data_IF_602768455591
#
_entry.id   IF_602768455591
#
_cell.length_a   1.000
_cell.length_b   1.000
_cell.length_c   1.000
_cell.angle_alpha   90.00
_cell.angle_beta   90.00
_cell.angle_gamma   90.00
#
_symmetry.space_group_name_H-M   'P 1'
#
loop_
_entity.id
_entity.type
_entity.pdbx_description
1 polymer ?
#
# COMPACT_ATOMS: atom_id res chain seq x y z
N UNK A 1 -44.81 11.74 31.65
CA UNK A 1 -45.00 12.70 30.14
C UNK A 1 -43.48 13.22 30.19
N UNK A 2 -42.63 12.52 29.20
CA UNK A 2 -41.32 12.96 29.12
C UNK A 2 -41.66 13.02 27.31
N UNK A 3 -40.89 14.10 26.22
CA UNK A 3 -41.16 13.95 24.99
C UNK A 3 -40.00 13.12 24.47
N UNK A 4 -40.01 12.42 23.40
CA UNK A 4 -39.02 12.15 22.85
C UNK A 4 -38.39 13.14 21.73
N UNK A 5 -37.46 12.76 22.05
CA UNK A 5 -36.20 13.70 21.09
C UNK A 5 -35.74 12.67 19.46
N UNK A 6 -36.62 12.64 18.68
CA UNK A 6 -36.11 12.16 17.13
C UNK A 6 -35.23 12.88 16.82
N UNK A 7 -33.83 12.21 17.14
CA UNK A 7 -32.88 12.68 16.19
C UNK A 7 -33.01 12.25 14.65
N UNK A 8 -33.24 12.66 13.75
CA UNK A 8 -33.08 12.90 11.85
C UNK A 8 -31.87 12.85 11.84
N UNK A 9 -31.27 11.98 11.52
CA UNK A 9 -30.05 11.73 10.85
C UNK A 9 -30.25 12.37 9.30
N UNK A 10 -29.85 13.38 9.08
CA UNK A 10 -30.24 14.32 7.72
C UNK A 10 -28.45 13.28 7.48
N UNK A 11 -28.80 12.26 6.49
CA UNK A 11 -27.85 12.26 5.29
C UNK A 11 -27.55 13.50 4.77
N UNK A 12 -27.03 14.53 4.85
CA UNK A 12 -26.63 15.34 3.67
C UNK A 12 -25.42 14.86 2.78
N UNK A 13 -25.54 14.42 1.75
CA UNK A 13 -24.72 14.66 0.61
C UNK A 13 -23.79 16.22 1.25
N UNK A 14 -22.46 16.07 1.41
CA UNK A 14 -21.34 17.08 1.50
C UNK A 14 -20.22 16.47 0.64
N UNK A 15 -20.38 16.18 -0.63
CA UNK A 15 -19.09 16.01 -1.89
C UNK A 15 -18.94 17.00 -2.57
N UNK A 16 -19.02 18.27 -2.48
CA UNK A 16 -18.97 19.23 -3.48
C UNK A 16 -17.48 20.38 -3.02
N UNK A 17 -16.60 19.86 -2.24
CA UNK A 17 -15.64 20.69 -2.75
C UNK A 17 -14.67 20.53 -3.72
N UNK A 18 -14.38 21.32 -4.39
CA UNK A 18 -13.35 21.25 -5.56
C UNK A 18 -12.13 20.31 -4.68
N UNK A 19 -11.79 19.26 -5.69
CA UNK A 19 -10.38 18.46 -5.35
C UNK A 19 -9.38 19.60 -5.74
N UNK A 20 -9.01 20.99 -4.79
CA UNK A 20 -7.61 21.50 -5.35
C UNK A 20 -6.75 20.78 -5.55
N UNK A 21 -6.14 21.37 -6.60
CA UNK A 21 -4.80 20.14 -7.20
C UNK A 21 -3.56 20.06 -6.12
N UNK A 22 -3.68 19.73 -4.94
CA UNK A 22 -3.04 19.91 -3.83
C UNK A 22 -1.76 18.56 -3.95
N UNK A 23 -0.57 19.68 -3.74
CA UNK A 23 0.57 18.59 -3.96
C UNK A 23 1.53 18.35 -2.59
N UNK A 24 1.33 17.57 -2.49
CA UNK A 24 2.57 17.13 -0.78
C UNK A 24 3.75 16.45 -1.33
N UNK A 25 4.80 16.67 -0.26
CA UNK A 25 5.98 15.83 -0.57
C UNK A 25 5.65 14.21 0.39
N UNK A 26 5.96 13.52 -0.14
CA UNK A 26 5.39 12.28 0.05
C UNK A 26 6.02 11.16 -0.52
N UNK A 27 6.96 10.51 0.06
CA UNK A 27 7.85 9.53 -0.62
C UNK A 27 7.01 8.36 -0.08
N UNK A 28 6.36 7.25 -1.07
CA UNK A 28 5.83 6.25 -0.79
C UNK A 28 6.74 4.66 -1.37
N UNK A 29 7.31 4.18 -0.21
CA UNK A 29 8.13 2.87 -0.45
C UNK A 29 7.20 1.76 -1.21
N UNK A 30 7.86 1.49 -2.42
CA UNK A 30 7.51 -0.13 -2.95
C UNK A 30 8.87 -0.81 -2.42
N UNK A 31 8.18 -1.88 -1.12
CA UNK A 31 8.79 -3.37 -1.44
C UNK A 31 7.91 -4.52 -1.61
N UNK A 32 8.81 -5.40 -2.15
CA UNK A 32 8.11 -6.67 -2.42
C UNK A 32 8.09 -7.65 -1.52
N UNK A 33 9.52 -8.27 -1.46
CA UNK A 33 9.74 -9.53 -0.74
C UNK A 33 10.87 -8.92 0.52
N UNK A 34 11.18 -9.50 1.63
CA UNK A 34 12.05 -9.34 2.91
C UNK A 34 12.59 -10.78 3.04
N UNK A 35 13.57 -11.38 2.39
CA UNK A 35 13.91 -12.46 2.61
C UNK A 35 15.38 -12.68 1.90
N UNK A 36 15.76 -13.80 1.81
CA UNK A 36 17.10 -14.39 1.09
C UNK A 36 17.33 -14.28 -0.24
N UNK A 37 18.43 -13.88 -0.89
CA UNK A 37 18.33 -13.81 -2.14
C UNK A 37 19.05 -15.37 -2.75
N UNK A 38 19.57 -16.02 -1.55
CA UNK A 38 19.90 -17.22 -1.93
C UNK A 38 18.87 -18.61 -2.15
N UNK A 39 17.87 -18.02 -2.40
CA UNK A 39 16.98 -19.18 -2.68
C UNK A 39 16.92 -19.88 -3.62
N UNK A 40 16.73 -20.88 -3.63
CA UNK A 40 17.14 -21.94 -5.12
C UNK A 40 15.65 -21.56 -6.25
N UNK A 41 16.32 -21.45 -7.51
CA UNK A 41 14.87 -21.52 -8.21
C UNK A 41 14.35 -20.33 -8.41
N UNK A 42 14.51 -18.91 -7.42
CA UNK A 42 14.09 -17.40 -7.47
C UNK A 42 14.50 -16.87 -8.62
N UNK A 43 13.34 -16.44 -9.36
CA UNK A 43 13.57 -15.97 -10.66
C UNK A 43 14.43 -14.47 -10.53
N UNK A 44 15.20 -14.01 -11.85
CA UNK A 44 16.12 -12.94 -11.13
C UNK A 44 14.85 -11.11 -11.23
N UNK A 45 13.73 -11.59 -11.43
CA UNK A 45 13.45 -10.73 -11.16
C UNK A 45 12.25 -10.01 -10.12
N UNK A 46 12.27 -11.33 -9.76
CA UNK A 46 11.55 -11.73 -7.73
C UNK A 46 13.34 -11.11 -7.04
N UNK A 47 14.17 -11.70 -7.43
CA UNK A 47 15.39 -11.43 -6.61
C UNK A 47 15.98 -10.10 -6.61
N UNK A 48 16.08 -9.73 -7.76
CA UNK A 48 15.87 -7.79 -7.99
C UNK A 48 14.65 -7.15 -6.58
N UNK A 49 13.99 -7.87 -6.73
CA UNK A 49 12.98 -7.20 -5.72
C UNK A 49 12.78 -7.68 -4.48
N UNK A 50 14.00 -8.38 -4.03
CA UNK A 50 14.00 -8.93 -2.68
C UNK A 50 15.14 -8.70 -1.82
N UNK A 51 14.82 -7.91 -0.40
CA UNK A 51 15.45 -7.28 0.29
C UNK A 51 15.59 -8.17 1.41
N UNK A 52 17.56 -8.16 2.02
CA UNK A 52 17.57 -8.72 2.53
C UNK A 52 17.08 -8.62 3.90
N UNK A 53 16.77 -9.25 4.78
CA UNK A 53 15.84 -8.50 6.81
C UNK A 53 16.91 -8.07 6.94
N UNK A 54 18.00 -8.21 7.25
CA UNK A 54 19.33 -7.16 7.80
C UNK A 54 19.45 -5.77 7.00
N UNK A 55 19.05 -5.47 6.07
CA UNK A 55 19.27 -4.38 5.27
C UNK A 55 17.96 -3.88 5.24
N UNK A 56 16.77 -4.85 5.01
CA UNK A 56 15.25 -3.66 5.51
C UNK A 56 15.17 -3.45 6.81
N UNK A 57 15.73 -4.15 7.94
CA UNK A 57 15.73 -3.74 9.32
C UNK A 57 16.88 -2.28 9.50
N UNK A 58 18.05 -2.30 8.70
CA UNK A 58 18.92 -1.26 8.95
C UNK A 58 18.22 0.21 8.00
N UNK A 59 17.77 0.13 7.14
CA UNK A 59 16.62 0.86 6.64
C UNK A 59 15.47 1.85 7.03
N UNK A 60 15.02 0.84 8.07
CA UNK A 60 13.85 1.35 8.72
C UNK A 60 14.37 2.02 10.47
N UNK A 61 15.55 1.24 10.79
CA UNK A 61 16.40 2.29 11.53
C UNK A 61 16.48 3.25 11.30
N UNK A 62 17.53 3.56 10.11
CA UNK A 62 18.06 4.89 9.72
C UNK A 62 16.55 5.60 9.81
N UNK A 63 15.34 5.42 8.86
CA UNK A 63 14.26 6.52 8.92
C UNK A 63 14.01 6.74 10.01
N UNK A 64 13.73 5.58 11.29
CA UNK A 64 13.37 6.14 12.58
C UNK A 64 14.13 6.91 13.19
N UNK A 65 15.50 6.96 13.47
CA UNK A 65 16.31 7.96 13.81
C UNK A 65 16.64 9.27 13.28
N UNK A 66 16.58 9.26 11.90
CA UNK A 66 16.59 10.44 11.18
C UNK A 66 14.93 11.39 11.46
N UNK A 67 14.11 11.00 11.81
CA UNK A 67 12.76 11.14 12.45
C UNK A 67 12.01 11.36 11.10
N UNK A 68 12.05 10.49 10.42
CA UNK A 68 10.44 10.19 9.40
C UNK A 68 9.56 9.41 10.22
N UNK A 69 8.36 9.64 9.97
CA UNK A 69 7.07 9.23 10.70
C UNK A 69 6.34 8.35 9.32
N UNK A 70 6.13 7.33 9.35
CA UNK A 70 5.41 5.99 8.99
C UNK A 70 3.85 6.18 8.87
N UNK A 71 3.07 6.94 8.20
CA UNK A 71 2.01 7.14 8.12
C UNK A 71 0.48 6.37 7.31
N UNK A 72 -0.60 6.04 7.31
CA UNK A 72 -1.29 5.13 7.08
C UNK A 72 -1.91 5.59 5.94
N UNK A 73 -2.42 4.94 4.64
CA UNK A 73 -3.27 5.05 4.00
C UNK A 73 -4.38 6.39 4.19
N UNK A 74 -4.88 6.26 5.05
CA UNK A 74 -6.16 7.15 5.62
C UNK A 74 -5.25 8.36 5.90
N UNK A 75 -4.43 8.67 6.48
CA UNK A 75 -3.90 9.98 6.48
C UNK A 75 -3.38 10.66 5.67
N UNK A 76 -2.75 9.90 4.59
CA UNK A 76 -2.49 10.29 3.00
C UNK A 76 -3.84 10.77 2.19
N UNK A 77 -4.45 9.91 2.48
CA UNK A 77 -5.99 10.74 1.81
C UNK A 77 -6.30 11.80 2.18
N UNK A 78 -6.39 11.41 3.43
CA UNK A 78 -7.20 12.76 4.07
C UNK A 78 -6.41 13.84 4.03
N UNK A 79 -4.82 14.21 3.92
CA UNK A 79 -4.54 15.29 3.83
C UNK A 79 -4.58 15.57 1.81
N UNK A 80 -4.40 14.53 1.19
CA UNK A 80 -4.54 15.30 -0.11
C UNK A 80 -6.06 15.52 -0.53
N UNK A 81 -7.31 15.43 -0.05
CA UNK A 81 -8.44 15.59 0.07
C UNK A 81 -8.80 16.95 0.54
N UNK A 82 -8.13 16.62 2.11
CA UNK A 82 -8.76 17.53 3.09
C UNK A 82 -7.71 18.66 3.42
N UNK A 83 -7.02 18.04 3.51
CA UNK A 83 -5.31 18.95 3.68
C UNK A 83 -5.61 19.07 5.07
N UNK A 84 -5.38 17.63 5.58
CA UNK A 84 -4.80 17.52 7.41
C UNK A 84 -3.42 17.18 7.45
N UNK A 85 -2.90 18.13 7.96
CA UNK A 85 -1.75 18.34 8.27
C UNK A 85 -0.59 16.77 8.92
N UNK A 86 -0.16 16.15 7.74
CA UNK A 86 0.50 14.91 8.42
C UNK A 86 2.09 15.85 9.42
N UNK A 87 2.55 14.74 9.93
CA UNK A 87 3.60 14.87 10.85
C UNK A 87 4.83 15.17 10.04
N UNK A 88 6.05 16.11 10.68
CA UNK A 88 7.04 16.18 10.28
C UNK A 88 7.72 14.83 9.32
N UNK A 89 7.97 15.17 8.12
CA UNK A 89 8.83 13.96 7.61
C UNK A 89 8.24 12.60 6.91
N UNK A 90 7.18 12.78 6.46
CA UNK A 90 5.80 11.57 6.56
C UNK A 90 6.63 10.23 5.52
N UNK A 91 6.37 9.22 5.91
CA UNK A 91 6.38 8.16 4.46
C UNK A 91 5.69 7.66 4.67
N UNK A 92 5.26 6.70 3.62
CA UNK A 92 4.53 5.41 3.49
C UNK A 92 5.24 4.61 3.17
N UNK A 93 5.20 3.26 3.66
CA UNK A 93 5.90 1.85 3.80
C UNK A 93 4.83 1.18 2.91
N UNK A 94 5.31 0.65 1.94
CA UNK A 94 4.39 -0.56 0.75
C UNK A 94 4.92 -1.71 0.50
N UNK A 95 4.31 -3.25 0.70
CA UNK A 95 4.74 -3.96 0.03
C UNK A 95 3.62 -4.89 -0.83
N UNK A 96 4.10 -5.31 -1.96
CA UNK A 96 3.25 -5.73 -2.86
C UNK A 96 3.59 -7.31 -2.93
N UNK A 97 2.43 -8.03 -3.61
CA UNK A 97 2.26 -9.74 -3.81
C UNK A 97 2.07 -10.78 -2.53
N UNK A 98 2.23 -9.51 -1.50
CA UNK A 98 1.24 -10.46 -0.02
C UNK A 98 2.16 -11.78 -0.21
N UNK A 99 3.41 -11.64 0.05
CA UNK A 99 4.65 -12.47 0.43
C UNK A 99 4.56 -12.77 2.53
N UNK A 100 4.63 -13.99 2.26
CA UNK A 100 5.00 -14.27 3.97
C UNK A 100 5.74 -13.71 4.50
N UNK A 101 6.78 -13.32 4.11
CA UNK A 101 8.61 -12.67 4.37
C UNK A 101 7.76 -11.22 5.13
N UNK A 102 6.63 -10.73 4.34
CA UNK A 102 6.31 -9.71 5.08
C UNK A 102 5.89 -9.78 7.02
N UNK A 103 5.65 -10.77 6.82
CA UNK A 103 4.65 -11.29 8.45
C UNK A 103 6.02 -11.53 8.82
N UNK A 104 6.50 -12.39 8.97
CA UNK A 104 7.48 -13.24 8.94
C UNK A 104 9.04 -12.18 9.58
N UNK A 105 9.29 -11.13 8.54
CA UNK A 105 10.79 -10.55 9.01
C UNK A 105 10.01 -8.79 9.01
N UNK A 106 9.21 -8.31 7.93
CA UNK A 106 9.28 -6.65 8.28
C UNK A 106 8.10 -6.66 9.46
N UNK A 107 7.09 -7.58 9.05
CA UNK A 107 6.02 -6.83 10.60
C UNK A 107 6.65 -6.42 11.81
N UNK A 108 7.70 -7.76 12.20
CA UNK A 108 8.22 -7.15 13.38
C UNK A 108 9.29 -6.37 14.22
N UNK A 109 10.37 -5.84 12.60
CA UNK A 109 10.78 -4.54 12.74
C UNK A 109 10.07 -3.64 13.19
N UNK A 110 8.89 -3.11 12.04
CA UNK A 110 7.66 -1.97 12.15
C UNK A 110 7.29 -1.69 13.02
N UNK A 111 7.09 -3.02 14.30
CA UNK A 111 6.20 -2.90 15.21
C UNK A 111 7.19 -2.57 16.45
N UNK A 112 8.17 -3.14 16.46
CA UNK A 112 9.15 -3.11 17.19
C UNK A 112 9.87 -1.27 17.28
N UNK A 113 9.97 -0.34 16.12
CA UNK A 113 9.71 0.75 15.75
C UNK A 113 8.89 1.91 15.67
N UNK A 114 7.65 0.68 15.95
CA UNK A 114 5.88 1.47 15.90
C UNK A 114 5.79 2.47 14.33
N UNK A 115 5.86 1.65 13.21
CA UNK A 115 6.51 2.33 11.84
C UNK A 115 4.98 1.24 11.84
N UNK A 116 3.95 1.76 11.04
CA UNK A 116 2.83 1.75 9.74
C UNK A 116 3.50 1.36 8.81
N UNK A 117 2.16 -0.21 8.01
CA UNK A 117 2.70 0.04 6.68
C UNK A 117 1.77 -0.58 5.93
N UNK A 118 1.49 -0.76 4.40
CA UNK A 118 0.10 -1.45 4.10
C UNK A 118 0.84 -2.69 3.33
N UNK A 119 0.70 -3.74 3.17
CA UNK A 119 1.01 -5.10 2.32
C UNK A 119 -0.21 -5.11 1.31
N UNK A 120 -0.01 -4.66 -0.16
CA UNK A 120 -1.07 -5.10 -1.12
C UNK A 120 -1.02 -6.52 -1.34
N UNK A 121 -1.57 -7.34 -1.35
CA UNK A 121 -2.35 -8.90 -1.41
C UNK A 121 -2.65 -9.08 -2.60
N UNK A 122 -2.11 -10.05 -3.21
CA UNK A 122 -2.54 -10.59 -4.67
C UNK A 122 -3.78 -12.43 -3.82
N UNK A 123 -5.31 -12.04 -3.92
CA UNK A 123 -6.03 -12.63 -3.48
C UNK A 123 -6.07 -13.97 -3.48
N UNK A 124 -5.63 -14.23 -4.75
CA UNK A 124 -5.35 -16.32 -5.49
C UNK A 124 -4.68 -16.99 -5.28
N UNK A 125 -3.20 -15.73 -4.57
CA UNK A 125 -2.42 -16.45 -3.78
C UNK A 125 -2.77 -16.72 -2.57
N UNK A 126 -3.59 -16.59 -1.81
CA UNK A 126 -3.30 -16.88 -0.09
C UNK A 126 -4.28 -18.06 0.34
N UNK A 127 -4.54 -19.06 -0.34
CA UNK A 127 -4.67 -19.95 -0.59
C UNK A 127 -4.01 -21.10 -0.07
N UNK A 128 -3.00 -20.81 0.72
CA UNK A 128 -1.99 -21.63 1.18
C UNK A 128 -1.23 -23.00 -0.14
N UNK A 129 -1.40 -23.17 -0.87
CA UNK A 129 -1.05 -24.02 -2.03
C UNK A 129 0.97 -23.34 -2.12
N UNK A 130 0.72 -22.00 -1.91
CA UNK A 130 2.15 -21.64 -2.31
C UNK A 130 2.72 -21.23 -0.57
N UNK A 131 3.82 -21.89 -0.15
CA UNK A 131 3.88 -21.38 1.31
C UNK A 131 4.88 -20.09 1.46
N UNK A 132 5.59 -19.79 0.13
CA UNK A 132 6.31 -17.82 0.07
C UNK A 132 4.90 -17.39 -0.20
N UNK A 133 3.72 -17.33 0.03
CA UNK A 133 2.49 -16.88 0.00
C UNK A 133 2.29 -16.20 1.67
N UNK A 134 1.24 -15.02 2.13
CA UNK A 134 0.40 -15.32 3.24
C UNK A 134 -0.65 -16.02 2.82
N UNK A 135 -1.58 -16.29 3.75
CA UNK A 135 -2.56 -17.23 3.97
C UNK A 135 -3.89 -16.37 4.63
N UNK A 136 -4.86 -16.51 3.95
CA UNK A 136 -6.26 -16.02 4.29
C UNK A 136 -6.42 -15.98 6.22
N UNK A 137 -5.58 -16.29 6.86
CA UNK A 137 -5.76 -16.68 8.68
C UNK A 137 -4.23 -15.89 8.98
N UNK A 138 -3.31 -15.46 7.84
CA UNK A 138 -2.46 -15.09 8.68
C UNK A 138 -2.82 -13.00 7.88
N UNK A 139 -3.62 -12.93 7.44
CA UNK A 139 -3.82 -11.36 7.23
C UNK A 139 -4.32 -10.62 8.59
N UNK A 140 -5.29 -10.98 9.37
CA UNK A 140 -5.84 -10.47 10.65
C UNK A 140 -4.01 -10.35 11.98
N UNK A 141 -3.43 -11.60 11.62
CA UNK A 141 -1.96 -11.09 12.61
C UNK A 141 -1.31 -10.15 11.90
N UNK A 142 -1.24 -9.84 10.44
CA UNK A 142 -0.50 -9.16 10.08
C UNK A 142 -0.83 -7.59 10.47
N UNK A 143 -2.13 -7.14 10.58
CA UNK A 143 -2.95 -5.94 10.71
C UNK A 143 -2.47 -5.83 12.11
N UNK A 144 -2.96 -6.90 13.29
CA UNK A 144 -2.48 -6.63 14.89
C UNK A 144 -0.76 -5.75 15.10
N UNK A 145 0.28 -6.02 13.71
CA UNK A 145 1.16 -6.08 13.78
C UNK A 145 1.56 -4.50 13.27
N UNK A 146 0.44 -3.78 13.01
CA UNK A 146 0.84 -2.49 12.24
C UNK A 146 0.80 -2.24 10.42
N UNK A 147 0.63 -3.35 10.17
CA UNK A 147 0.73 -3.38 8.36
C UNK A 147 -0.70 -3.76 7.83
N UNK A 148 -1.46 -2.71 7.48
CA UNK A 148 -2.86 -2.41 6.81
C UNK A 148 -2.78 -3.33 5.75
N UNK A 149 -4.44 -4.15 5.23
CA UNK A 149 -4.21 -4.88 3.86
C UNK A 149 -5.27 -4.07 2.93
N UNK A 150 -4.28 -3.75 2.04
CA UNK A 150 -4.78 -3.37 0.27
C UNK A 150 -4.80 -4.86 -0.45
N UNK A 151 -5.31 -4.49 -1.61
CA UNK A 151 -5.65 -5.14 -2.23
C UNK A 151 -4.55 -5.27 -3.80
N UNK A 152 -4.13 -6.16 -4.51
CA UNK A 152 -3.36 -6.29 -5.14
C UNK A 152 -3.71 -7.00 -6.88
N UNK A 153 -5.18 -6.92 -6.75
CA UNK A 153 -6.14 -7.85 -7.82
C UNK A 153 -6.47 -9.45 -7.21
N UNK A 154 -7.01 -10.17 -7.84
CA UNK A 154 -7.05 -11.45 -7.99
C UNK A 154 -6.13 -12.05 -8.21
N UNK A 155 -5.21 -11.69 -9.52
CA UNK A 155 -4.71 -13.42 -10.08
C UNK A 155 -2.91 -12.42 -10.72
N UNK A 156 -2.90 -10.89 -9.98
CA UNK A 156 -2.18 -10.26 -10.42
C UNK A 156 -1.92 -9.97 -12.18
N UNK A 157 -2.82 -10.01 -12.90
CA UNK A 157 -2.77 -9.98 -14.75
C UNK A 157 -2.15 -8.33 -14.58
N UNK A 158 -1.99 -7.82 -15.09
CA UNK A 158 -1.95 -6.67 -16.43
C UNK A 158 -3.48 -5.86 -16.56
N UNK A 159 -3.86 -5.08 -15.88
CA UNK A 159 -5.37 -4.64 -16.15
C UNK A 159 -5.55 -3.68 -17.32
N UNK A 160 -4.50 -3.80 -17.82
CA UNK A 160 -4.04 -2.64 -18.90
C UNK A 160 -4.82 -3.49 -20.37
N UNK A 161 -4.49 -4.70 -20.07
CA UNK A 161 -4.89 -5.44 -21.58
C UNK A 161 -5.90 -6.40 -21.20
N UNK A 162 -6.90 -6.37 -20.29
CA UNK A 162 -7.85 -7.14 -20.22
C UNK A 162 -9.01 -6.47 -20.50
N UNK A 163 -9.97 -7.11 -20.52
CA UNK A 163 -11.06 -6.69 -21.20
C UNK A 163 -11.93 -5.41 -19.93
N UNK A 164 -12.90 -4.91 -20.03
CA UNK A 164 -13.51 -4.00 -18.87
C UNK A 164 -13.95 -4.98 -18.21
N UNK A 165 -14.65 -5.73 -18.29
CA UNK A 165 -15.46 -7.42 -17.56
C UNK A 165 -14.43 -7.92 -16.82
N UNK A 166 -13.35 -8.15 -17.20
CA UNK A 166 -12.27 -9.24 -16.64
C UNK A 166 -11.41 -8.12 -15.57
N UNK A 167 -11.09 -7.12 -16.09
CA UNK A 167 -10.87 -5.99 -15.24
C UNK A 167 -11.26 -5.64 -14.05
N UNK A 168 -12.54 -5.42 -13.98
CA UNK A 168 -13.96 -5.15 -13.21
C UNK A 168 -13.57 -6.44 -12.20
N UNK A 169 -13.81 -7.98 -12.65
CA UNK A 169 -13.92 -8.97 -11.95
C UNK A 169 -12.48 -8.83 -11.10
N UNK A 170 -11.22 -8.57 -11.57
CA UNK A 170 -10.04 -8.84 -10.43
C UNK A 170 -10.07 -7.51 -9.30
N UNK A 171 -10.62 -6.27 -9.95
CA UNK A 171 -10.81 -5.07 -9.16
C UNK A 171 -11.53 -5.75 -7.53
N UNK A 172 -13.11 -6.24 -8.23
CA UNK A 172 -14.32 -6.27 -7.24
C UNK A 172 -14.07 -7.50 -6.49
N UNK A 173 -13.77 -8.77 -7.10
CA UNK A 173 -13.70 -9.83 -6.39
C UNK A 173 -12.41 -9.60 -5.19
N UNK A 174 -11.23 -9.39 -5.68
CA UNK A 174 -10.00 -9.00 -4.75
C UNK A 174 -10.91 -8.06 -3.15
N UNK A 175 -11.29 -7.31 -3.63
CA UNK A 175 -11.83 -6.40 -2.67
C UNK A 175 -12.95 -6.85 -2.01
N UNK A 176 -14.07 -7.78 -2.37
CA UNK A 176 -14.87 -8.08 -1.21
C UNK A 176 -14.51 -9.22 -0.63
N UNK A 177 -13.78 -10.31 -1.08
CA UNK A 177 -12.84 -11.45 -0.56
C UNK A 177 -12.18 -10.69 0.38
N UNK A 178 -11.33 -9.65 0.77
CA UNK A 178 -10.72 -9.05 1.63
C UNK A 178 -11.55 -8.57 2.53
N UNK A 179 -12.53 -7.75 2.33
CA UNK A 179 -13.49 -7.05 3.34
C UNK A 179 -14.31 -8.21 3.94
N UNK A 180 -14.44 -8.79 3.22
CA UNK A 180 -15.60 -10.49 4.45
C UNK A 180 -14.46 -11.01 5.29
N UNK A 181 -12.96 -11.12 4.84
CA UNK A 181 -12.13 -11.52 5.67
C UNK A 181 -11.57 -11.15 6.53
N UNK A 182 -11.59 -9.68 6.25
CA UNK A 182 -11.33 -8.90 7.58
C UNK A 182 -12.22 -7.90 8.37
N UNK A 183 -13.59 -7.98 8.00
CA UNK A 183 -14.79 -7.24 8.38
C UNK A 183 -14.67 -5.77 8.28
N UNK A 184 -13.77 -5.14 7.69
CA UNK A 184 -13.66 -3.95 7.38
C UNK A 184 -13.86 -3.69 6.20
N UNK A 185 -13.54 -2.17 5.37
CA UNK A 185 -13.39 -1.66 4.19
C UNK A 185 -11.57 -1.56 3.69
N UNK A 186 -11.69 -2.19 2.49
CA UNK A 186 -10.24 -2.20 2.12
C UNK A 186 -10.28 -1.51 0.92
N UNK A 187 -9.91 0.00 1.25
CA UNK A 187 -10.21 1.03 -0.11
C UNK A 187 -8.69 1.23 -0.80
N UNK A 188 -7.60 0.61 -0.32
CA UNK A 188 -6.50 0.79 -0.68
C UNK A 188 -6.21 -0.50 -2.18
N UNK A 189 -5.66 0.25 -2.97
CA UNK A 189 -5.08 -0.34 -4.31
C UNK A 189 -3.32 -0.55 -4.51
N UNK A 190 -3.04 -1.80 -5.20
CA UNK A 190 -1.78 -1.34 -6.28
C UNK A 190 -2.17 -1.98 -7.56
N UNK A 191 -1.74 -1.06 -8.31
CA UNK A 191 -1.97 -1.79 -9.67
C UNK A 191 -0.68 -3.27 -10.06
N UNK A 192 -1.41 -3.79 -10.45
CA UNK A 192 -0.01 -5.30 -10.95
C UNK A 192 0.82 -4.61 -12.23
N UNK A 193 2.09 -4.67 -11.70
CA UNK A 193 2.76 -3.77 -12.24
C UNK A 193 3.49 -2.58 -12.47
N UNK A 194 2.17 -1.72 -11.68
CA UNK A 194 2.19 -0.81 -11.62
C UNK A 194 1.65 -0.04 -12.67
N UNK A 195 1.05 -1.34 -13.61
CA UNK A 195 0.64 -0.26 -15.24
C UNK A 195 -0.61 0.10 -14.72
N UNK A 196 -1.02 1.48 -15.43
CA UNK A 196 -2.32 2.14 -14.99
C UNK A 196 -2.57 3.28 -16.35
N UNK A 197 -3.86 3.20 -16.88
CA UNK A 197 -4.31 4.20 -18.00
C UNK A 197 -5.52 4.72 -17.78
N UNK A 198 -5.92 5.65 -18.04
CA UNK A 198 -7.31 6.54 -17.57
C UNK A 198 -8.55 5.60 -17.42
N UNK A 199 -8.77 4.23 -18.32
CA UNK A 199 -9.47 3.30 -18.33
C UNK A 199 -9.78 2.67 -17.08
N UNK A 200 -8.21 1.86 -16.85
CA UNK A 200 -7.99 1.13 -15.45
C UNK A 200 -8.59 1.78 -13.94
N UNK A 201 -7.64 3.25 -14.37
CA UNK A 201 -7.87 4.14 -12.99
C UNK A 201 -9.51 4.66 -12.73
N UNK A 202 -10.48 5.03 -14.27
CA UNK A 202 -12.09 4.70 -14.24
C UNK A 202 -12.51 3.36 -13.32
N UNK A 203 -11.91 2.32 -13.82
CA UNK A 203 -12.78 0.85 -12.99
C UNK A 203 -12.12 0.99 -11.48
N UNK A 204 -10.85 0.69 -11.26
CA UNK A 204 -10.31 0.94 -9.57
C UNK A 204 -11.39 2.15 -9.16
N UNK A 205 -11.91 3.16 -9.59
CA UNK A 205 -12.53 3.92 -9.12
C UNK A 205 -14.09 3.60 -8.77
N UNK A 206 -14.83 2.83 -9.62
CA UNK A 206 -15.92 2.69 -10.06
C UNK A 206 -15.74 1.11 -8.90
N UNK A 207 -14.76 0.68 -8.69
CA UNK A 207 -14.66 -0.61 -7.65
C UNK A 207 -14.64 -0.20 -6.15
N UNK A 208 -14.33 1.00 -6.26
CA UNK A 208 -14.66 1.83 -4.87
C UNK A 208 -13.50 1.93 -4.04
N UNK A 209 -11.82 1.67 -4.94
CA UNK A 209 -11.26 2.14 -4.43
C UNK A 209 -10.81 3.52 -3.90
N UNK A 210 -10.19 3.92 -3.21
CA UNK A 210 -10.01 5.50 -2.60
C UNK A 210 -8.65 5.78 -3.03
N UNK A 211 -7.97 5.25 -2.83
CA UNK A 211 -6.18 5.38 -3.15
C UNK A 211 -5.76 4.09 -4.12
N UNK A 212 -4.76 4.72 -4.82
CA UNK A 212 -4.22 4.00 -5.37
C UNK A 212 -2.54 4.18 -5.86
N UNK A 213 -1.63 2.86 -5.46
CA UNK A 213 -0.16 3.18 -6.13
C UNK A 213 -0.08 2.58 -7.68
N UNK A 214 0.97 3.56 -8.57
CA UNK A 214 1.34 2.78 -9.16
C UNK A 214 3.14 2.18 -8.61
N UNK A 215 3.81 2.09 -10.02
CA UNK A 215 5.47 2.57 -10.14
C UNK A 215 6.09 3.54 -10.38
N UNK A 216 5.32 4.16 -11.27
CA UNK A 216 5.34 5.63 -11.67
C UNK A 216 6.90 6.03 -10.61
N UNK A 217 8.15 6.58 -10.96
CA UNK A 217 9.07 7.25 -10.02
C UNK A 217 8.73 8.62 -9.58
N UNK A 218 8.83 8.65 -8.23
CA UNK A 218 8.17 10.12 -7.78
C UNK A 218 7.81 9.78 -6.09
N UNK A 219 8.23 11.35 -5.74
CA UNK A 219 7.63 11.48 -4.21
C UNK A 219 6.64 12.27 -4.10
N UNK A 220 6.52 13.39 -5.07
CA UNK A 220 5.64 14.22 -4.93
C UNK A 220 4.29 13.55 -5.35
N UNK A 221 3.42 13.84 -4.42
CA UNK A 221 1.77 13.35 -4.48
C UNK A 221 0.54 14.27 -5.13
N UNK A 222 -0.31 13.96 -5.97
CA UNK A 222 -1.35 14.83 -6.17
C UNK A 222 -2.89 14.56 -5.86
N UNK A 223 -3.26 15.22 -5.19
CA UNK A 223 -4.95 15.36 -4.95
C UNK A 223 -5.73 15.23 -5.99
N UNK A 224 -5.40 15.92 -7.20
CA UNK A 224 -6.05 15.65 -8.06
C UNK A 224 -5.82 13.92 -8.89
N UNK A 225 -5.21 13.55 -8.21
CA UNK A 225 -4.73 12.12 -8.67
C UNK A 225 -4.43 11.19 -7.75
N UNK A 226 -5.93 10.57 -6.81
CA UNK A 226 -5.05 9.68 -5.50
C UNK A 226 -5.20 8.20 -6.09
N UNK A 227 -5.46 7.81 -7.60
CA UNK A 227 -5.82 6.37 -7.65
C UNK A 227 -4.54 6.43 -8.71
N UNK A 228 -3.52 7.36 -8.61
CA UNK A 228 -2.33 7.03 -9.30
C UNK A 228 -0.93 7.45 -8.82
N UNK A 229 -0.86 7.46 -7.25
CA UNK A 229 -0.10 7.68 -6.81
C UNK A 229 1.54 7.48 -7.04
N UNK A 230 2.65 8.19 -6.86
CA UNK A 230 4.04 7.57 -7.37
C UNK A 230 4.54 7.02 -6.40
N UNK A 231 5.65 5.90 -6.82
CA UNK A 231 6.33 5.50 -5.44
C UNK A 231 7.79 5.49 -5.52
N UNK A 232 8.53 5.07 -4.84
CA UNK A 232 10.01 4.63 -5.02
C UNK A 232 10.35 3.46 -4.40
N UNK A 233 10.69 2.72 -6.09
CA UNK A 233 10.71 1.26 -5.72
C UNK A 233 12.21 0.83 -4.83
N UNK A 234 12.37 -0.09 -4.14
CA UNK A 234 13.35 -0.43 -3.32
C UNK A 234 13.62 -2.05 -3.70
N UNK A 235 15.03 -1.42 -4.08
CA UNK A 235 15.60 -3.38 -4.79
C UNK A 235 16.70 -3.56 -3.94
N UNK A 236 17.07 -5.09 -4.41
CA UNK A 236 18.15 -5.49 -3.64
C UNK A 236 19.28 -4.95 -3.16
N UNK A 237 19.77 -4.11 -4.60
CA UNK A 237 20.89 -2.99 -4.44
C UNK A 237 20.61 -2.08 -3.23
N UNK A 238 19.33 -1.57 -3.16
CA UNK A 238 19.55 -0.65 -2.74
C UNK A 238 19.74 -0.60 -0.90
N UNK A 239 20.83 -0.21 -0.50
CA UNK A 239 21.70 -0.23 0.99
C UNK A 239 20.87 1.39 1.44
N UNK A 240 21.17 1.55 2.85
CA UNK A 240 20.42 2.94 3.74
C UNK A 240 20.67 3.92 2.72
N UNK A 241 21.92 4.45 1.95
CA UNK A 241 22.29 5.03 1.54
C UNK A 241 21.89 5.64 0.28
N UNK A 242 21.55 4.10 -0.73
CA UNK A 242 20.51 4.42 -1.77
C UNK A 242 18.93 4.92 -1.23
N UNK A 243 18.66 4.08 -0.22
CA UNK A 243 17.49 5.01 0.42
C UNK A 243 17.18 6.22 0.41
N UNK A 244 18.38 6.68 1.30
CA UNK A 244 18.58 7.89 1.99
C UNK A 244 18.18 8.89 -0.05
N UNK A 245 19.15 8.72 -0.72
CA UNK A 245 19.19 9.30 -2.26
C UNK A 245 17.52 9.30 -2.57
N UNK A 246 17.36 7.61 -2.87
CA UNK A 246 15.70 7.64 -3.67
C UNK A 246 14.70 8.75 -2.69
N UNK A 247 14.67 9.09 -1.17
CA UNK A 247 13.40 9.76 -0.90
C UNK A 247 13.90 10.85 -0.27
N UNK A 248 15.15 11.35 -1.16
CA UNK A 248 15.78 12.86 -1.36
C UNK A 248 16.64 13.52 0.02
N UNK A 249 16.98 12.41 0.69
CA UNK A 249 17.70 13.34 2.25
C UNK A 249 19.25 12.99 1.36
N UNK A 250 20.37 13.73 1.76
CA UNK A 250 21.11 13.42 1.99
C UNK A 250 21.73 12.50 3.23
N UNK A 251 22.65 11.31 2.90
CA UNK A 251 22.80 10.32 3.95
C UNK A 251 23.79 10.94 4.68
N UNK A 252 23.99 11.29 5.81
CA UNK A 252 24.64 11.60 6.55
C UNK A 252 25.49 10.35 7.51
#
# INVERSE_FOLDING_TARGET
MQPELVLGLAAGSMRSASSSGRSIALPILAYHRIGSLDEAGLADSTRRRTVVPTDFAAQMEWLHRHGFHAITQLQALETLELGIQLPAKPILITFDGGYRDVLDYAAPVLARLRMVATAYVITGRLSGADPSFLTWEDLPALERQGVEVGSHSVTHRDLTVLSDREAAAELRVSRRDLERRLGHAVPWFAYPYGAADARTVQLVRRAGYELAVTIRAGRIQSGAAPLELHRVEVLDTTGVAGLASLIGCEPG
#
